data_IF_340773473718
#
_entry.id   IF_340773473718
#
_cell.length_a   1.000
_cell.length_b   1.000
_cell.length_c   1.000
_cell.angle_alpha   90.00
_cell.angle_beta   90.00
_cell.angle_gamma   90.00
#
_symmetry.space_group_name_H-M   'P 1'
#
loop_
_entity.id
_entity.type
_entity.pdbx_description
1 polymer ?
#
# COMPACT_ATOMS: atom_id res chain seq x y z
N UNK A 1 -9.97 -16.29 15.97
CA UNK A 1 -11.58 -16.49 15.27
C UNK A 1 -11.72 -15.51 14.19
N UNK A 2 -11.77 -16.50 12.64
CA UNK A 2 -11.21 -15.98 11.67
C UNK A 2 -13.14 -16.21 11.53
N UNK A 3 -13.60 -14.78 11.59
CA UNK A 3 -14.94 -14.36 11.05
C UNK A 3 -15.41 -13.15 10.77
N UNK A 4 -14.08 -12.97 9.35
CA UNK A 4 -14.12 -11.51 8.52
C UNK A 4 -13.97 -12.01 7.37
N UNK A 5 -15.18 -12.22 6.22
CA UNK A 5 -15.15 -12.23 5.07
C UNK A 5 -13.79 -11.44 4.52
N UNK A 6 -13.21 -12.46 4.17
CA UNK A 6 -12.21 -11.22 2.46
C UNK A 6 -12.86 -11.25 1.14
N UNK A 7 -13.48 -10.15 0.90
CA UNK A 7 -13.55 -9.82 -0.43
C UNK A 7 -12.40 -9.19 -1.01
N UNK A 8 -12.24 -9.51 -2.56
CA UNK A 8 -11.07 -9.63 -3.16
C UNK A 8 -10.93 -7.47 -3.35
N UNK A 9 -9.75 -7.54 -3.03
CA UNK A 9 -9.69 -5.93 -2.99
C UNK A 9 -9.89 -5.56 -4.79
N UNK A 10 -10.45 -4.21 -4.56
CA UNK A 10 -10.93 -3.84 -5.38
C UNK A 10 -10.07 -2.99 -6.51
N UNK A 11 -9.96 -2.84 -7.58
CA UNK A 11 -9.08 -1.66 -8.70
C UNK A 11 -10.41 -0.55 -8.72
N UNK A 12 -9.64 0.77 -8.45
CA UNK A 12 -11.14 1.68 -8.41
C UNK A 12 -11.37 1.80 -9.79
N UNK A 13 -12.73 1.88 -10.45
CA UNK A 13 -13.09 2.17 -11.21
C UNK A 13 -14.72 1.58 -11.60
N UNK A 14 -15.30 2.25 -12.46
CA UNK A 14 -16.97 2.09 -11.86
C UNK A 14 -17.80 1.06 -12.30
N UNK A 15 -16.67 0.40 -13.04
CA UNK A 15 -17.14 -1.50 -13.30
C UNK A 15 -16.26 -1.86 -12.79
N UNK A 16 -16.35 -2.85 -10.83
CA UNK A 16 -15.72 -3.51 -10.21
C UNK A 16 -15.22 -4.48 -11.28
N UNK A 17 -14.46 -4.40 -11.54
CA UNK A 17 -13.47 -5.44 -12.18
C UNK A 17 -12.31 -5.67 -11.49
N UNK A 18 -12.12 -6.85 -10.81
CA UNK A 18 -10.96 -7.20 -10.03
C UNK A 18 -10.01 -7.67 -11.35
N UNK A 19 -9.49 -7.06 -11.98
CA UNK A 19 -8.25 -7.52 -12.73
C UNK A 19 -7.16 -8.42 -11.90
N UNK A 20 -7.57 -9.30 -11.79
CA UNK A 20 -6.37 -10.47 -11.00
C UNK A 20 -5.15 -11.12 -11.86
N UNK A 21 -4.97 -10.32 -12.38
CA UNK A 21 -3.38 -10.44 -13.42
C UNK A 21 -2.97 -9.02 -12.98
N UNK A 22 -3.48 -8.11 -12.75
CA UNK A 22 -2.87 -6.68 -12.05
C UNK A 22 -2.95 -6.71 -10.47
N UNK A 23 -3.79 -7.31 -10.30
CA UNK A 23 -3.54 -7.04 -8.45
C UNK A 23 -3.86 -8.84 -8.04
N UNK A 24 -3.83 -9.32 -6.85
CA UNK A 24 -3.97 -10.17 -6.06
C UNK A 24 -4.27 -10.17 -4.95
N UNK A 25 -4.91 -9.59 -4.21
CA UNK A 25 -5.47 -9.14 -2.87
C UNK A 25 -6.72 -9.17 -2.48
N UNK A 26 -6.92 -9.52 -1.06
CA UNK A 26 -8.31 -8.86 -0.65
C UNK A 26 -8.29 -8.11 0.42
N UNK A 27 -9.46 -7.56 0.65
CA UNK A 27 -9.54 -6.72 1.33
C UNK A 27 -10.49 -7.42 2.81
N UNK A 28 -10.36 -6.47 4.06
CA UNK A 28 -10.51 -7.53 5.17
C UNK A 28 -11.24 -6.29 5.93
N UNK A 29 -12.78 -6.31 6.20
CA UNK A 29 -13.27 -5.67 7.09
C UNK A 29 -12.77 -5.56 8.49
N UNK A 30 -12.72 -4.26 9.33
CA UNK A 30 -12.20 -4.38 10.66
C UNK A 30 -12.90 -3.57 11.50
N UNK A 31 -13.06 -4.04 12.55
CA UNK A 31 -14.45 -3.40 13.91
C UNK A 31 -13.79 -1.96 13.99
N UNK A 32 -15.11 -1.61 14.27
CA UNK A 32 -15.10 0.00 14.40
C UNK A 32 -14.12 0.83 15.08
N UNK A 33 -13.42 0.29 16.30
CA UNK A 33 -12.79 0.10 17.34
C UNK A 33 -11.14 0.31 16.44
N UNK A 34 -11.11 -0.50 15.97
CA UNK A 34 -9.87 -1.10 15.29
C UNK A 34 -9.07 0.09 14.12
N UNK A 35 -10.51 0.25 13.48
CA UNK A 35 -10.80 1.49 12.18
C UNK A 35 -9.70 2.77 12.88
N UNK A 36 -10.83 3.46 14.09
CA UNK A 36 -10.76 4.56 14.48
C UNK A 36 -9.21 4.95 15.49
N UNK A 37 -8.59 3.79 15.83
CA UNK A 37 -7.06 3.70 16.85
C UNK A 37 -6.23 3.82 15.61
N UNK A 38 -6.56 2.89 13.98
CA UNK A 38 -5.54 2.89 12.93
C UNK A 38 -5.80 4.89 12.35
N UNK A 39 -6.70 4.90 12.39
CA UNK A 39 -7.24 6.43 11.88
C UNK A 39 -6.19 7.50 12.91
N UNK A 40 -6.32 7.35 14.29
CA UNK A 40 -5.42 8.43 14.96
C UNK A 40 -3.80 8.32 14.76
N UNK A 41 -3.84 7.21 14.84
CA UNK A 41 -2.16 6.95 14.15
C UNK A 41 -1.51 7.53 13.20
N UNK A 42 -2.36 7.22 12.00
CA UNK A 42 -2.13 7.81 10.77
C UNK A 42 -2.16 9.20 10.42
N UNK A 43 -2.87 9.69 11.18
CA UNK A 43 -3.64 11.50 12.01
C UNK A 43 -2.20 11.82 12.41
N UNK A 44 -1.48 11.22 13.41
CA UNK A 44 -0.65 11.25 14.13
C UNK A 44 0.74 11.36 13.25
N UNK A 45 0.81 10.66 12.08
CA UNK A 45 2.31 10.95 11.45
C UNK A 45 2.26 11.61 10.81
N UNK A 46 1.15 12.64 10.23
CA UNK A 46 0.83 13.76 9.07
C UNK A 46 2.15 14.67 9.32
N UNK A 47 2.19 14.86 10.36
CA UNK A 47 3.23 15.98 10.77
C UNK A 47 4.76 15.98 10.29
N UNK A 48 4.97 14.56 10.45
CA UNK A 48 5.96 14.12 10.29
C UNK A 48 6.35 13.69 9.02
N UNK A 49 5.43 13.43 7.84
CA UNK A 49 4.70 12.60 6.54
C UNK A 49 5.48 14.58 5.93
N UNK A 50 4.61 15.49 6.60
CA UNK A 50 4.47 16.97 5.41
C UNK A 50 5.74 17.48 6.01
N UNK A 51 6.38 17.70 7.15
CA UNK A 51 7.99 18.23 6.90
C UNK A 51 8.92 17.28 6.17
N UNK A 52 8.76 15.95 6.09
CA UNK A 52 9.82 15.14 5.77
C UNK A 52 9.57 15.74 3.66
N UNK A 53 8.64 15.36 3.12
CA UNK A 53 8.10 15.57 1.81
C UNK A 53 8.01 17.19 1.64
N UNK A 54 8.18 17.89 2.36
CA UNK A 54 8.18 19.47 2.14
C UNK A 54 6.18 19.93 1.57
N UNK A 55 5.25 18.76 1.77
CA UNK A 55 4.58 19.03 0.79
C UNK A 55 2.91 19.69 2.12
N UNK A 56 2.17 19.99 1.76
CA UNK A 56 1.23 20.82 2.38
C UNK A 56 0.01 19.95 2.10
N UNK A 57 -0.14 18.80 3.15
CA UNK A 57 -0.90 17.32 2.92
C UNK A 57 -2.36 17.58 3.54
N UNK A 58 -3.59 17.90 3.07
CA UNK A 58 -4.96 17.70 3.77
C UNK A 58 -5.65 16.60 4.36
N UNK A 59 -6.81 16.57 3.58
CA UNK A 59 -7.42 15.14 4.11
C UNK A 59 -6.84 13.88 3.40
N UNK A 60 -7.28 12.89 4.51
CA UNK A 60 -6.97 11.49 3.72
C UNK A 60 -8.19 10.72 3.13
N UNK A 61 -7.84 9.68 2.97
CA UNK A 61 -8.67 8.77 2.02
C UNK A 61 -9.69 8.31 3.01
N UNK A 62 -9.14 7.70 3.99
CA UNK A 62 -8.97 6.65 4.69
C UNK A 62 -8.65 4.96 4.35
N UNK A 63 -8.35 4.72 5.78
CA UNK A 63 -7.42 3.51 5.73
C UNK A 63 -8.21 1.88 5.18
N UNK A 64 -7.85 1.48 4.31
CA UNK A 64 -7.32 -0.42 3.72
C UNK A 64 -6.81 -0.79 3.85
N UNK A 65 -7.52 -1.79 4.47
CA UNK A 65 -7.02 -3.03 5.18
C UNK A 65 -6.68 -4.12 4.02
N UNK A 66 -5.33 -4.30 3.54
CA UNK A 66 -5.12 -4.97 2.70
C UNK A 66 -4.91 -6.86 3.11
N UNK A 67 -4.88 -8.11 2.24
CA UNK A 67 -4.30 -8.88 2.77
C UNK A 67 -3.75 -10.17 1.36
N UNK A 68 -2.80 -10.38 1.01
CA UNK A 68 -1.73 -11.12 0.38
C UNK A 68 -1.88 -12.26 0.53
N UNK A 69 -2.27 -13.47 0.15
CA UNK A 69 -2.10 -15.04 0.17
C UNK A 69 -0.70 -14.98 -0.77
N UNK A 70 -0.63 -16.59 -0.80
CA UNK A 70 0.65 -17.20 -1.15
C UNK A 70 0.13 -16.95 -2.93
N UNK A 71 1.10 -16.48 -3.67
CA UNK A 71 0.83 -15.89 -4.86
C UNK A 71 0.03 -14.39 -5.39
N UNK A 72 -0.27 -13.77 -3.59
CA UNK A 72 -0.90 -12.53 -4.13
C UNK A 72 0.61 -11.35 -3.95
N UNK A 73 -0.16 -10.24 -5.02
CA UNK A 73 0.78 -9.22 -5.96
C UNK A 73 0.05 -8.04 -6.04
N UNK A 74 0.73 -7.27 -6.55
CA UNK A 74 0.19 -6.26 -6.95
C UNK A 74 1.35 -5.72 -8.43
N UNK A 75 1.10 -5.36 -9.66
CA UNK A 75 1.88 -5.17 -10.44
C UNK A 75 2.42 -3.61 -10.38
N UNK A 76 3.33 -3.41 -11.14
CA UNK A 76 4.17 -2.15 -11.21
C UNK A 76 2.76 -1.03 -11.65
N UNK A 77 2.55 0.22 -10.73
CA UNK A 77 1.67 0.93 -10.83
C UNK A 77 1.57 2.71 -9.86
N UNK A 78 0.86 3.34 -10.84
CA UNK A 78 1.39 4.54 -9.49
C UNK A 78 -0.36 4.43 -9.01
N UNK A 79 -0.20 4.90 -7.38
CA UNK A 79 -1.63 5.31 -6.98
C UNK A 79 -2.60 6.72 -7.44
N UNK A 80 -1.24 7.55 -7.65
CA UNK A 80 -1.85 8.94 -8.78
C UNK A 80 -1.86 8.63 -9.98
N UNK A 81 -3.58 8.54 -10.09
CA UNK A 81 -4.00 8.74 -11.89
C UNK A 81 -3.63 9.88 -12.63
N UNK A 82 -3.02 9.81 -13.98
CA UNK A 82 -2.82 10.61 -14.45
C UNK A 82 -4.13 10.91 -15.64
N UNK A 83 -5.03 9.96 -15.48
CA UNK A 83 -5.99 10.24 -16.15
C UNK A 83 -7.46 10.73 -15.33
N UNK A 84 -8.08 11.73 -16.23
CA UNK A 84 -9.21 12.06 -15.55
C UNK A 84 -10.73 11.29 -15.18
N UNK A 85 -10.71 9.95 -15.86
CA UNK A 85 -11.51 8.77 -15.57
C UNK A 85 -11.17 8.51 -13.89
N UNK A 86 -10.33 9.40 -13.33
CA UNK A 86 -10.02 9.20 -11.90
C UNK A 86 -9.98 10.31 -10.87
N UNK A 87 -10.77 10.91 -10.53
CA UNK A 87 -10.61 12.44 -10.22
C UNK A 87 -10.04 12.30 -8.56
N UNK A 88 -10.49 11.38 -8.12
CA UNK A 88 -10.29 11.12 -6.75
C UNK A 88 -8.62 10.75 -6.70
N UNK A 89 -8.27 9.81 -7.13
CA UNK A 89 -6.92 9.49 -7.54
C UNK A 89 -6.07 10.30 -8.17
N UNK A 90 -6.52 11.61 -9.13
CA UNK A 90 -5.57 12.42 -9.04
C UNK A 90 -5.11 13.23 -8.33
N UNK A 91 -5.95 13.23 -7.24
CA UNK A 91 -5.53 14.02 -6.13
C UNK A 91 -4.80 13.78 -4.92
N UNK A 92 -4.25 12.51 -5.42
CA UNK A 92 -3.44 11.63 -4.29
C UNK A 92 -1.45 12.18 -4.33
N UNK A 93 -1.33 13.28 -3.11
CA UNK A 93 -0.01 13.36 -2.97
C UNK A 93 0.84 12.28 -2.33
N UNK A 94 0.40 11.69 -1.36
CA UNK A 94 1.10 11.09 -0.59
C UNK A 94 0.45 9.78 -0.59
N UNK A 95 1.44 8.65 -0.82
CA UNK A 95 0.69 7.29 -0.18
C UNK A 95 1.63 6.69 1.02
N UNK A 96 1.03 6.25 1.53
CA UNK A 96 1.39 5.15 2.79
C UNK A 96 0.73 3.88 2.90
N UNK A 97 1.72 3.18 2.93
CA UNK A 97 1.73 1.88 3.47
C UNK A 97 2.34 0.94 4.83
N UNK A 98 1.41 0.83 5.79
CA UNK A 98 2.20 0.08 7.11
C UNK A 98 1.90 -1.53 6.91
N UNK A 99 3.27 -2.31 7.28
CA UNK A 99 2.97 -3.44 7.23
C UNK A 99 2.53 -4.00 9.01
N UNK A 100 1.30 -4.95 8.81
CA UNK A 100 0.88 -5.23 10.10
C UNK A 100 1.78 -6.55 10.57
N UNK A 101 2.30 -6.97 9.35
CA UNK A 101 3.50 -8.22 9.68
C UNK A 101 5.24 -7.99 9.01
N UNK A 102 6.21 -9.09 9.80
CA UNK A 102 7.30 -8.90 8.52
C UNK A 102 7.42 -10.12 7.76
N UNK A 103 8.08 -9.85 7.28
CA UNK A 103 9.12 -10.32 5.79
C UNK A 103 10.17 -11.03 6.33
N UNK A 104 10.52 -12.69 6.13
CA UNK A 104 11.34 -13.34 6.47
C UNK A 104 12.13 -14.26 5.44
N UNK A 105 12.96 -14.93 5.38
CA UNK A 105 13.07 -15.97 4.21
C UNK A 105 12.37 -17.43 5.17
N UNK A 106 12.90 -17.48 6.26
CA UNK A 106 12.10 -18.83 6.81
C UNK A 106 10.90 -18.23 7.75
N UNK A 107 9.84 -17.96 7.14
CA UNK A 107 8.58 -16.95 8.29
C UNK A 107 8.01 -18.42 9.04
N UNK A 108 7.91 -17.55 10.46
CA UNK A 108 6.68 -18.44 10.96
C UNK A 108 5.53 -18.01 10.77
N UNK A 109 4.42 -18.73 11.72
CA UNK A 109 2.81 -18.76 11.60
C UNK A 109 1.98 -17.21 11.13
N UNK A 110 3.38 -16.13 12.17
CA UNK A 110 3.00 -14.78 12.27
C UNK A 110 3.66 -13.92 10.92
N UNK A 111 4.27 -15.14 10.25
CA UNK A 111 4.86 -14.09 9.09
C UNK A 111 5.25 -14.40 7.63
N UNK A 112 5.71 -13.61 6.47
CA UNK A 112 6.18 -14.55 5.24
C UNK A 112 7.25 -14.21 4.56
N UNK A 113 7.02 -14.98 3.44
CA UNK A 113 8.22 -14.31 2.48
C UNK A 113 7.56 -13.69 1.35
N UNK A 114 8.92 -13.34 0.60
CA UNK A 114 7.92 -12.57 -0.52
C UNK A 114 7.13 -11.74 -0.32
N UNK A 115 6.69 -10.94 -1.42
CA UNK A 115 5.78 -9.71 -0.81
C UNK A 115 6.63 -8.35 -0.59
N UNK A 116 7.54 -8.12 -1.23
CA UNK A 116 8.75 -6.85 -1.05
C UNK A 116 7.80 -5.87 -1.90
N UNK A 117 7.83 -4.91 -1.53
CA UNK A 117 7.68 -3.68 -1.72
C UNK A 117 8.58 -2.75 -2.56
N UNK A 118 8.77 -2.88 -3.77
CA UNK A 118 9.60 -2.40 -4.50
C UNK A 118 9.16 -0.93 -4.99
N UNK A 119 10.03 0.15 -4.92
CA UNK A 119 9.94 1.50 -5.55
C UNK A 119 10.29 1.39 -7.15
N UNK A 120 10.05 2.59 -7.93
CA UNK A 120 10.77 2.44 -9.17
C UNK A 120 11.23 4.26 -8.56
N UNK A 121 11.90 4.93 -8.24
CA UNK A 121 11.88 5.96 -8.53
C UNK A 121 12.17 6.50 -9.85
N UNK A 122 11.40 8.26 -9.81
CA UNK A 122 12.06 8.39 -11.55
C UNK A 122 13.30 9.58 -10.93
N UNK A 123 13.77 8.47 -11.86
CA UNK A 123 15.54 9.81 -11.96
C UNK A 123 15.25 10.79 -13.17
N UNK A 124 16.00 12.20 -12.53
CA UNK A 124 16.30 13.28 -13.94
C UNK A 124 16.74 12.94 -15.34
N UNK A 125 15.97 13.91 -16.75
CA UNK A 125 15.91 13.17 -17.34
C UNK A 125 17.76 12.92 -17.62
N UNK A 126 18.45 13.30 -16.75
CA UNK A 126 20.26 13.31 -16.96
C UNK A 126 20.69 11.91 -16.29
N UNK A 127 19.68 11.16 -16.08
CA UNK A 127 20.27 10.25 -14.92
C UNK A 127 19.49 8.76 -15.41
N UNK A 128 20.39 7.63 -15.66
CA UNK A 128 19.65 6.44 -15.82
C UNK A 128 18.54 5.74 -15.12
N UNK A 129 17.81 4.95 -14.91
CA UNK A 129 16.29 4.66 -14.49
C UNK A 129 17.62 4.24 -13.18
N UNK A 130 17.13 4.90 -11.84
CA UNK A 130 17.83 4.56 -10.59
C UNK A 130 17.42 3.07 -10.26
N UNK A 131 18.13 2.11 -9.66
CA UNK A 131 18.07 0.75 -9.29
C UNK A 131 16.70 0.47 -8.45
N UNK A 132 15.75 -0.11 -8.32
CA UNK A 132 14.51 -0.23 -7.72
C UNK A 132 15.23 -0.31 -6.18
N UNK A 133 14.30 -0.12 -5.17
CA UNK A 133 14.63 0.59 -4.10
C UNK A 133 13.48 -0.56 -3.39
N UNK A 134 14.04 -1.45 -2.94
CA UNK A 134 13.48 -2.62 -2.05
C UNK A 134 13.34 -2.49 -1.00
N UNK A 135 12.30 -2.16 -0.33
CA UNK A 135 11.65 -2.25 1.08
C UNK A 135 11.50 -3.67 1.64
N UNK A 136 12.28 -3.89 2.75
CA UNK A 136 11.74 -5.32 3.40
C UNK A 136 11.02 -5.27 4.55
N UNK A 137 9.10 -5.66 4.36
CA UNK A 137 8.23 -5.21 5.44
C UNK A 137 8.96 -5.81 6.91
N UNK A 138 8.47 -4.30 7.57
CA UNK A 138 8.67 -5.15 8.97
C UNK A 138 7.67 -4.35 9.79
N UNK A 139 6.98 -5.52 10.45
CA UNK A 139 5.63 -5.10 11.58
C UNK A 139 5.75 -3.72 12.12
N UNK A 140 4.98 -2.80 11.91
CA UNK A 140 4.73 -1.73 12.64
C UNK A 140 5.45 -0.60 11.76
N UNK A 141 6.05 -0.72 10.48
CA UNK A 141 6.82 0.19 9.70
C UNK A 141 6.13 0.91 8.83
N UNK A 142 5.92 1.94 8.86
CA UNK A 142 5.21 2.92 7.87
C UNK A 142 6.13 3.73 6.67
N UNK A 143 5.89 3.46 5.85
CA UNK A 143 6.24 3.96 4.50
C UNK A 143 5.66 4.74 3.66
N UNK A 144 6.12 6.32 3.68
CA UNK A 144 5.35 7.46 3.07
C UNK A 144 6.09 7.80 1.92
N UNK A 145 5.58 7.86 0.36
CA UNK A 145 6.05 8.14 -0.58
C UNK A 145 5.09 9.05 -1.46
N UNK A 146 5.74 10.05 -2.41
CA UNK A 146 4.93 10.19 -3.22
C UNK A 146 3.77 9.61 -4.21
N UNK A 147 2.68 9.62 -4.28
CA UNK A 147 1.66 8.92 -4.68
C UNK A 147 2.21 8.66 -6.39
N UNK A 148 2.58 10.16 -6.98
CA UNK A 148 3.15 9.61 -8.75
C UNK A 148 4.80 8.62 -8.67
N UNK A 149 4.86 8.12 -7.46
CA UNK A 149 5.80 7.27 -7.56
C UNK A 149 5.80 5.87 -7.80
N UNK A 150 6.12 5.20 -9.23
CA UNK A 150 5.82 3.48 -10.12
C UNK A 150 6.13 2.63 -8.27
N UNK A 151 5.18 1.98 -8.52
CA UNK A 151 5.46 0.65 -7.10
C UNK A 151 5.14 -0.19 -7.53
N UNK A 152 5.70 -1.80 -7.23
CA UNK A 152 5.05 -2.78 -7.12
C UNK A 152 4.79 -3.58 -5.73
N UNK A 153 4.15 -4.57 -5.41
CA UNK A 153 4.30 -5.82 -4.53
C UNK A 153 4.25 -7.22 -4.67
N UNK A 154 5.79 -7.46 -5.07
CA UNK A 154 6.29 -9.02 -5.65
C UNK A 154 5.54 -9.74 -4.95
N UNK A 155 4.97 -11.18 -5.45
CA UNK A 155 4.51 -12.02 -5.12
C UNK A 155 4.73 -12.66 -3.71
N UNK A 156 3.99 -13.07 -3.25
CA UNK A 156 4.17 -13.52 -1.47
C UNK A 156 4.58 -15.26 -2.09
N UNK A 157 5.68 -15.76 -1.20
CA UNK A 157 5.90 -16.93 -1.88
C UNK A 157 5.17 -18.08 -0.57
N UNK A 158 5.23 -17.45 0.38
CA UNK A 158 4.73 -18.24 1.87
C UNK A 158 3.92 -17.36 2.73
N UNK A 159 3.19 -17.93 4.10
CA UNK A 159 2.54 -17.07 4.87
C UNK A 159 1.38 -16.15 4.02
N UNK A 160 1.06 -14.98 4.66
CA UNK A 160 0.01 -13.95 4.69
C UNK A 160 0.69 -12.58 4.66
N UNK A 161 0.65 -11.42 3.76
CA UNK A 161 0.73 -10.39 3.58
C UNK A 161 0.57 -9.50 4.22
N UNK A 162 0.22 -8.68 5.25
CA UNK A 162 -0.95 -7.65 5.95
C UNK A 162 -0.27 -6.50 6.04
N UNK A 163 -1.23 -5.68 5.09
CA UNK A 163 -1.03 -3.86 5.10
C UNK A 163 -2.17 -3.37 5.82
N UNK A 164 -1.83 -1.87 5.71
CA UNK A 164 -2.62 -0.98 5.85
C UNK A 164 -2.62 0.18 4.26
N UNK A 165 -3.20 0.30 3.77
CA UNK A 165 -3.01 1.56 2.79
C UNK A 165 -3.63 2.86 2.81
N UNK A 166 -2.87 3.97 3.00
CA UNK A 166 -3.68 5.40 2.69
C UNK A 166 -3.38 6.40 1.90
N UNK A 167 -3.93 7.21 1.44
CA UNK A 167 -3.67 8.28 1.15
C UNK A 167 -3.76 9.84 1.50
N UNK A 168 -2.73 10.84 1.04
CA UNK A 168 -3.15 11.88 1.63
C UNK A 168 -3.42 12.53 0.60
N UNK A 169 -3.76 14.16 0.87
CA UNK A 169 -4.31 14.84 -0.57
C UNK A 169 -3.77 16.15 -0.11
#
# INVERSE_FOLDING_TARGET
MDQGGAEPAELLGSDIVVDRDVRRASSIEVDPMTLEAVELKLESARAAITAYHGLSIGRREGPSFLRYGPGGFYRRHCDQAVDAAWPEAAGRQISVVVFLNSSRSDPTREEFSGGELVMFPEVSPDMPEGAPLEIVPRQGCLVAFPSATAHEVRPVSAGVRDVIVDWFY
#
